data_IF_899633241588
#
_entry.id   IF_899633241588
#
_cell.length_a   1.000
_cell.length_b   1.000
_cell.length_c   1.000
_cell.angle_alpha   90.00
_cell.angle_beta   90.00
_cell.angle_gamma   90.00
#
_symmetry.space_group_name_H-M   'P 1'
#
loop_
_entity.id
_entity.type
_entity.pdbx_description
1 polymer ?
#
# COMPACT_ATOMS: atom_id res chain seq x y z
N UNK A 1 57.98 30.42 -10.23
CA UNK A 1 56.30 30.73 -10.55
C UNK A 1 55.68 29.69 -11.55
N UNK A 2 54.62 28.76 -11.12
CA UNK A 2 53.87 27.45 -11.74
C UNK A 2 53.04 27.83 -12.25
N UNK A 3 52.50 28.41 -13.98
CA UNK A 3 51.57 29.24 -14.63
C UNK A 3 50.54 27.62 -14.23
N UNK A 4 49.44 28.32 -14.03
CA UNK A 4 48.01 27.01 -13.63
C UNK A 4 47.14 27.29 -14.62
N UNK A 5 47.19 26.52 -15.94
CA UNK A 5 46.35 26.27 -17.01
C UNK A 5 45.05 26.26 -16.82
N UNK A 6 44.12 27.58 -17.03
CA UNK A 6 42.98 27.50 -16.53
C UNK A 6 42.42 27.14 -17.98
N UNK A 7 42.23 25.72 -18.17
CA UNK A 7 41.05 25.49 -18.98
C UNK A 7 39.44 25.78 -18.91
N UNK A 8 39.15 26.87 -19.42
CA UNK A 8 37.58 27.17 -19.09
C UNK A 8 36.55 25.96 -19.90
N UNK A 9 35.80 25.11 -19.57
CA UNK A 9 34.83 24.55 -20.11
C UNK A 9 34.38 25.82 -21.14
N UNK A 10 34.08 24.38 -22.69
CA UNK A 10 33.45 25.47 -23.44
C UNK A 10 31.47 25.26 -23.55
N UNK A 11 31.35 26.12 -24.03
CA UNK A 11 29.84 26.04 -24.60
C UNK A 11 29.68 25.12 -25.31
N UNK A 12 30.24 24.83 -26.57
CA UNK A 12 29.73 22.64 -27.00
C UNK A 12 29.38 21.90 -26.15
N UNK A 13 30.40 21.73 -25.07
CA UNK A 13 30.72 20.73 -24.22
C UNK A 13 29.03 21.16 -23.15
N UNK A 14 28.65 22.10 -23.12
CA UNK A 14 27.45 22.47 -22.15
C UNK A 14 26.18 22.10 -22.73
N UNK A 15 26.44 22.46 -24.01
CA UNK A 15 24.95 22.31 -24.63
C UNK A 15 24.80 20.56 -25.40
N UNK A 16 26.27 19.40 -25.79
CA UNK A 16 25.89 17.81 -25.87
C UNK A 16 25.55 17.42 -24.49
N UNK A 17 26.00 17.94 -22.99
CA UNK A 17 25.55 17.16 -21.87
C UNK A 17 24.00 17.90 -21.31
N UNK A 18 23.71 18.70 -21.78
CA UNK A 18 21.90 18.87 -21.94
C UNK A 18 21.05 18.04 -22.47
N UNK A 19 21.73 17.90 -23.89
CA UNK A 19 20.98 17.31 -24.80
C UNK A 19 21.06 15.60 -24.36
N UNK A 20 22.15 15.12 -24.05
CA UNK A 20 22.46 13.79 -23.63
C UNK A 20 21.30 13.61 -21.92
N UNK A 21 20.87 14.17 -21.35
CA UNK A 21 20.25 15.04 -20.03
C UNK A 21 19.18 14.54 -20.55
N UNK A 22 18.56 15.21 -21.41
CA UNK A 22 17.44 15.41 -21.84
C UNK A 22 16.90 14.38 -22.27
N UNK A 23 17.51 13.64 -23.33
CA UNK A 23 17.05 12.06 -23.91
C UNK A 23 16.96 11.00 -22.49
N UNK A 24 18.09 11.25 -21.68
CA UNK A 24 17.97 10.32 -20.58
C UNK A 24 16.61 10.43 -19.93
N UNK A 25 16.40 11.37 -19.12
CA UNK A 25 15.28 12.19 -18.96
C UNK A 25 14.33 11.75 -18.93
N UNK A 26 13.76 11.50 -20.62
CA UNK A 26 12.68 11.75 -21.67
C UNK A 26 12.36 9.66 -21.37
N UNK A 27 13.31 9.12 -21.17
CA UNK A 27 13.18 7.58 -21.53
C UNK A 27 13.14 7.12 -19.46
N UNK A 28 13.86 8.00 -19.13
CA UNK A 28 14.15 7.64 -17.19
C UNK A 28 13.17 8.04 -16.66
N UNK A 29 12.51 9.33 -16.85
CA UNK A 29 11.17 9.15 -15.96
C UNK A 29 9.88 8.77 -15.84
N UNK A 30 9.50 7.86 -17.22
CA UNK A 30 8.32 7.40 -17.27
C UNK A 30 8.56 5.63 -16.62
N UNK A 31 9.99 5.31 -16.79
CA UNK A 31 10.33 3.95 -16.71
C UNK A 31 10.44 4.02 -14.47
N UNK A 32 10.76 5.18 -14.23
CA UNK A 32 10.61 5.49 -12.79
C UNK A 32 9.27 5.47 -12.40
N UNK A 33 8.14 6.10 -12.94
CA UNK A 33 7.01 6.16 -12.53
C UNK A 33 6.15 4.73 -12.45
N UNK A 34 6.48 3.96 -13.37
CA UNK A 34 6.11 2.25 -13.46
C UNK A 34 7.00 1.45 -12.46
N UNK A 35 7.68 2.11 -11.88
CA UNK A 35 8.57 0.90 -10.91
C UNK A 35 8.32 1.52 -9.87
N UNK A 36 7.70 2.75 -9.35
CA UNK A 36 7.36 3.07 -8.13
C UNK A 36 5.57 2.56 -8.09
N UNK A 37 4.93 2.96 -9.07
CA UNK A 37 3.16 2.08 -8.75
C UNK A 37 3.16 0.68 -9.00
N UNK A 38 4.16 -0.45 -9.22
CA UNK A 38 4.52 -1.51 -8.96
C UNK A 38 5.12 -1.82 -7.52
N UNK A 39 6.21 -0.78 -6.86
CA UNK A 39 6.59 -1.38 -5.81
C UNK A 39 5.44 -1.02 -4.96
N UNK A 40 4.14 0.24 -5.00
CA UNK A 40 2.98 0.30 -4.12
C UNK A 40 2.19 -0.97 -3.94
N UNK A 41 2.00 -1.55 -5.33
CA UNK A 41 1.07 -2.73 -5.29
C UNK A 41 1.54 -3.73 -5.02
N UNK A 42 3.19 -4.03 -4.79
CA UNK A 42 3.93 -5.27 -4.11
C UNK A 42 3.66 -4.96 -2.32
N UNK A 43 3.56 -3.60 -2.11
CA UNK A 43 3.59 -3.54 -0.83
C UNK A 43 1.77 -3.60 0.05
N UNK A 44 1.04 -3.24 -0.56
CA UNK A 44 -0.24 -3.35 -1.12
C UNK A 44 -0.93 -4.94 -1.04
N UNK A 45 -0.43 -5.44 -1.72
CA UNK A 45 -0.38 -6.87 -1.39
C UNK A 45 0.12 -7.87 -0.50
N UNK A 46 1.40 -7.56 0.22
CA UNK A 46 1.96 -7.82 1.27
C UNK A 46 0.94 -7.36 2.71
N UNK A 47 0.64 -5.80 2.35
CA UNK A 47 -0.61 -5.90 3.60
C UNK A 47 -1.70 -6.73 3.42
N UNK A 48 -2.08 -6.84 2.10
CA UNK A 48 -3.23 -7.57 2.20
C UNK A 48 -3.02 -9.46 2.74
N UNK A 49 -1.88 -9.68 2.26
CA UNK A 49 -1.81 -10.78 2.63
C UNK A 49 -1.22 -11.18 4.59
N UNK A 50 -0.71 -10.24 4.93
CA UNK A 50 -0.85 -10.28 6.19
C UNK A 50 -1.90 -9.81 7.44
N UNK A 51 -3.20 -9.56 6.35
CA UNK A 51 -4.73 -9.77 7.08
C UNK A 51 -5.18 -10.64 6.91
N UNK A 52 -4.92 -11.65 5.52
CA UNK A 52 -5.72 -12.58 5.81
C UNK A 52 -4.46 -13.48 6.59
N UNK A 53 -3.51 -13.90 7.14
CA UNK A 53 -2.43 -14.64 7.91
C UNK A 53 -3.12 -14.18 9.11
N UNK A 54 -3.33 -12.61 9.78
CA UNK A 54 -3.58 -12.75 10.81
C UNK A 54 -5.59 -12.56 11.28
N UNK A 55 -5.98 -12.58 10.45
CA UNK A 55 -7.80 -12.87 10.09
C UNK A 55 -7.62 -14.82 10.40
N UNK A 56 -6.94 -15.33 10.19
CA UNK A 56 -6.90 -16.60 9.68
C UNK A 56 -6.08 -17.17 11.75
N UNK A 57 -5.22 -16.71 12.16
CA UNK A 57 -4.76 -16.54 13.72
C UNK A 57 -6.00 -16.36 14.34
N UNK A 58 -6.43 -15.25 14.22
CA UNK A 58 -7.39 -14.66 15.29
C UNK A 58 -8.70 -15.81 14.69
N UNK A 59 -9.15 -16.36 13.95
CA UNK A 59 -10.32 -17.61 13.98
C UNK A 59 -10.06 -18.41 14.40
N UNK A 60 -8.77 -19.23 14.64
CA UNK A 60 -7.73 -19.97 15.96
C UNK A 60 -7.91 -19.68 16.94
N UNK A 61 -7.82 -18.64 17.41
CA UNK A 61 -7.83 -18.31 18.72
C UNK A 61 -9.13 -18.06 19.39
N UNK A 62 -10.27 -17.74 18.56
CA UNK A 62 -11.31 -17.37 19.16
C UNK A 62 -11.99 -19.14 18.69
N UNK A 63 -11.53 -19.92 17.90
CA UNK A 63 -11.90 -21.64 18.40
C UNK A 63 -11.27 -22.39 19.43
N UNK A 64 -10.15 -21.82 20.00
CA UNK A 64 -9.91 -22.05 21.27
C UNK A 64 -10.53 -21.60 22.35
N UNK A 65 -11.00 -20.35 22.64
CA UNK A 65 -11.33 -19.41 23.62
C UNK A 65 -12.76 -19.96 23.46
N UNK A 66 -13.55 -20.02 22.30
CA UNK A 66 -15.39 -20.28 22.48
C UNK A 66 -15.71 -21.29 21.80
N UNK A 67 -14.79 -22.05 21.33
CA UNK A 67 -15.13 -22.93 20.66
C UNK A 67 -15.48 -22.95 18.89
N UNK A 68 -15.40 -22.25 18.68
CA UNK A 68 -15.83 -21.30 16.99
C UNK A 68 -15.01 -20.38 16.38
N UNK A 69 -14.60 -21.17 15.34
CA UNK A 69 -13.64 -19.46 14.56
C UNK A 69 -14.84 -18.65 13.93
N UNK A 70 -14.32 -17.56 14.26
CA UNK A 70 -14.72 -16.35 13.60
C UNK A 70 -13.87 -14.99 13.54
N UNK A 71 -14.09 -14.47 12.06
CA UNK A 71 -13.11 -13.04 11.70
C UNK A 71 -13.93 -11.65 12.94
N UNK A 72 -13.03 -10.99 12.75
CA UNK A 72 -13.56 -9.53 13.79
C UNK A 72 -14.33 -8.51 13.05
N UNK A 73 -14.88 -8.03 13.73
CA UNK A 73 -16.13 -6.63 12.45
C UNK A 73 -14.99 -6.12 11.77
N UNK A 74 -14.19 -5.71 12.43
CA UNK A 74 -12.55 -4.64 12.03
C UNK A 74 -11.55 -5.48 11.42
N UNK A 75 -10.94 -5.81 9.91
CA UNK A 75 -10.12 -6.68 9.41
C UNK A 75 -8.39 -6.27 10.40
N UNK A 76 -8.62 -5.22 10.47
CA UNK A 76 -7.48 -4.59 11.13
C UNK A 76 -7.00 -5.26 12.61
N UNK A 77 -8.08 -5.88 13.38
CA UNK A 77 -8.08 -5.68 14.75
C UNK A 77 -7.29 -7.14 15.20
N UNK A 78 -7.10 -8.09 13.86
CA UNK A 78 -6.32 -9.60 13.64
C UNK A 78 -5.08 -9.12 13.14
N UNK A 79 -4.36 -8.05 13.29
CA UNK A 79 -3.05 -7.69 13.38
C UNK A 79 -2.37 -7.68 14.21
N UNK A 80 -1.37 -7.37 14.30
CA UNK A 80 -0.51 -7.60 15.79
C UNK A 80 0.44 -5.97 15.74
N UNK A 81 0.45 -5.53 14.29
CA UNK A 81 0.91 -4.11 13.93
C UNK A 81 -0.01 -3.78 12.32
N UNK A 82 -0.57 -2.75 12.84
CA UNK A 82 -1.39 -2.37 11.89
C UNK A 82 -0.11 -1.66 10.90
N UNK A 83 -0.30 -1.80 9.66
CA UNK A 83 0.45 -0.74 8.16
C UNK A 83 0.50 0.93 8.61
N UNK A 84 1.39 1.36 8.55
CA UNK A 84 1.45 2.95 8.30
C UNK A 84 0.95 3.37 7.14
N UNK A 85 -0.17 4.04 7.97
CA UNK A 85 -1.00 4.58 7.47
C UNK A 85 -2.35 4.48 7.78
N UNK A 86 -2.42 3.77 8.22
CA UNK A 86 -3.93 3.43 9.01
C UNK A 86 -4.77 4.62 9.86
N UNK A 87 -5.83 4.68 9.28
CA UNK A 87 -6.21 5.71 10.69
C UNK A 87 -7.41 4.90 10.75
N UNK A 88 -7.66 4.53 12.21
CA UNK A 88 -8.90 3.80 13.21
C UNK A 88 -9.80 5.19 13.66
N UNK A 89 -9.90 6.37 13.49
CA UNK A 89 -10.88 7.20 13.27
C UNK A 89 -11.45 7.46 11.88
N UNK A 90 -10.93 7.32 10.83
CA UNK A 90 -11.66 7.34 9.66
C UNK A 90 -12.32 5.69 9.49
N UNK A 91 -13.81 6.26 8.95
CA UNK A 91 -14.56 4.81 8.43
C UNK A 91 -15.48 5.01 7.24
N UNK A 92 -14.70 5.49 6.40
CA UNK A 92 -14.94 5.77 4.65
C UNK A 92 -13.88 5.74 4.16
N UNK A 93 -13.55 6.08 3.01
CA UNK A 93 -12.61 5.73 1.95
C UNK A 93 -11.41 6.38 2.23
N UNK A 94 -10.17 5.71 2.30
CA UNK A 94 -9.03 6.90 2.07
C UNK A 94 -8.77 7.69 1.45
N UNK A 95 -9.12 9.48 2.17
CA UNK A 95 -8.85 10.43 0.95
C UNK A 95 -7.48 11.09 1.10
N UNK A 96 -6.72 10.42 2.01
CA UNK A 96 -5.09 11.04 2.09
C UNK A 96 -4.37 9.89 1.55
N UNK A 97 -3.27 10.91 0.73
CA UNK A 97 -1.71 9.71 0.30
C UNK A 97 -1.26 9.11 0.95
N UNK A 98 -1.48 7.63 0.69
CA UNK A 98 -0.83 6.49 1.81
C UNK A 98 -1.72 6.18 2.81
N UNK A 99 -2.83 6.46 2.84
CA UNK A 99 -4.08 6.18 3.99
C UNK A 99 -4.46 5.05 3.58
N UNK A 100 -4.70 3.92 4.87
CA UNK A 100 -5.32 2.91 4.78
C UNK A 100 -6.54 3.23 5.90
N UNK A 101 -7.65 2.67 5.19
CA UNK A 101 -9.38 2.52 6.02
C UNK A 101 -9.79 1.70 6.05
N UNK A 102 -10.88 1.47 6.54
CA UNK A 102 -11.79 0.17 6.82
C UNK A 102 -13.32 1.04 6.58
N UNK A 103 -13.73 1.16 5.41
CA UNK A 103 -14.87 1.54 5.47
C UNK A 103 -16.06 0.62 5.72
N UNK A 104 -16.62 1.42 6.77
CA UNK A 104 -17.37 0.25 7.90
C UNK A 104 -18.65 0.12 7.05
N UNK A 105 -19.54 1.04 6.00
CA UNK A 105 -20.37 1.03 5.86
C UNK A 105 -20.55 0.33 4.50
N UNK A 106 -19.66 -0.19 3.72
CA UNK A 106 -19.28 -0.39 2.35
C UNK A 106 -18.74 -2.23 2.60
N UNK A 107 -18.06 -2.52 4.13
CA UNK A 107 -17.48 -3.04 4.23
C UNK A 107 -16.10 -4.02 3.59
N UNK A 108 -15.21 -1.97 2.77
CA UNK A 108 -14.41 -2.57 2.40
C UNK A 108 -13.06 -2.04 2.90
N UNK A 109 -12.02 -2.61 2.53
CA UNK A 109 -10.37 -2.46 2.99
C UNK A 109 -10.57 -0.84 2.00
N UNK A 110 -9.62 -0.06 2.01
CA UNK A 110 -9.58 0.80 1.02
C UNK A 110 -7.73 1.65 1.52
N UNK A 111 -7.52 1.69 0.35
CA UNK A 111 -5.66 2.59 0.08
C UNK A 111 -6.00 3.51 -0.80
N UNK A 112 -5.24 4.59 -0.32
CA UNK A 112 -5.11 5.53 -1.60
C UNK A 112 -3.07 5.98 -1.74
N UNK A 113 -3.38 5.82 -3.21
CA UNK A 113 -2.04 5.47 -3.36
C UNK A 113 -0.98 7.32 -3.89
N UNK A 114 0.00 7.50 -3.85
CA UNK A 114 0.52 8.55 -4.17
C UNK A 114 0.19 9.46 -5.18
N UNK A 115 -0.60 8.44 -6.11
CA UNK A 115 -0.96 9.52 -7.50
C UNK A 115 -2.37 9.88 -7.58
N UNK A 116 -3.18 9.46 -6.33
CA UNK A 116 -4.26 9.52 -5.81
C UNK A 116 -5.55 8.46 -6.81
N UNK A 117 -4.38 7.74 -6.75
CA UNK A 117 -5.45 6.24 -6.97
C UNK A 117 -5.85 5.70 -6.23
N UNK A 118 -7.07 4.90 -5.78
CA UNK A 118 -7.51 4.42 -4.86
C UNK A 118 -7.97 2.93 -5.15
N UNK A 119 -7.55 2.16 -4.53
CA UNK A 119 -7.98 0.87 -4.18
C UNK A 119 -8.83 0.25 -2.83
N UNK A 120 -9.55 -1.00 -3.25
CA UNK A 120 -10.22 -1.48 -2.91
C UNK A 120 -10.04 -2.84 -2.57
N UNK A 121 -10.47 -3.82 -1.23
CA UNK A 121 -11.03 -4.96 -1.28
C UNK A 121 -12.02 -5.40 -0.53
N UNK A 122 -13.06 -6.42 -1.19
CA UNK A 122 -14.04 -6.68 0.04
C UNK A 122 -13.60 -7.55 0.97
N UNK A 123 -14.39 -7.00 2.50
CA UNK A 123 -14.08 -7.87 3.82
C UNK A 123 -15.31 -8.09 4.20
N UNK A 124 -15.62 -9.31 3.64
CA UNK A 124 -16.74 -10.07 4.52
C UNK A 124 -16.36 -10.67 5.74
N UNK A 125 -16.45 -10.77 6.76
CA UNK A 125 -16.07 -10.86 7.82
C UNK A 125 -17.19 -12.51 8.35
N UNK A 126 -17.83 -13.06 7.81
CA UNK A 126 -19.10 -13.96 7.65
C UNK A 126 -19.85 -13.58 8.52
N UNK A 127 -20.75 -15.12 8.80
CA UNK A 127 -21.98 -14.91 9.87
C UNK A 127 -21.23 -15.52 11.11
N UNK A 128 -21.57 -14.77 11.93
CA UNK A 128 -20.53 -14.97 13.21
C UNK A 128 -21.38 -15.30 14.34
N UNK A 129 -22.52 -15.63 14.22
CA UNK A 129 -23.53 -16.37 15.41
C UNK A 129 -25.01 -17.11 14.50
N UNK A 130 -25.43 -17.74 15.14
CA UNK A 130 -26.15 -18.69 15.23
C UNK A 130 -25.97 -20.30 14.36
N UNK A 131 -27.05 -20.82 13.67
CA UNK A 131 -26.88 -22.36 12.99
C UNK A 131 -26.03 -22.23 11.84
N UNK A 132 -26.12 -21.30 11.47
CA UNK A 132 -25.35 -20.74 10.11
C UNK A 132 -24.02 -20.36 10.22
N UNK A 133 -23.28 -20.23 11.10
CA UNK A 133 -22.38 -19.80 10.84
C UNK A 133 -20.94 -20.19 10.51
N UNK A 134 -20.39 -19.13 9.56
CA UNK A 134 -19.27 -19.30 8.76
C UNK A 134 -18.21 -18.32 8.54
N UNK A 135 -17.11 -19.04 8.03
CA UNK A 135 -15.98 -18.07 8.01
C UNK A 135 -16.06 -17.08 7.05
N UNK A 136 -15.60 -16.03 6.90
CA UNK A 136 -15.89 -15.17 5.72
C UNK A 136 -14.94 -14.94 4.49
N UNK A 137 -15.29 -13.62 3.91
CA UNK A 137 -14.33 -13.89 2.80
C UNK A 137 -13.72 -12.52 2.41
N UNK A 138 -12.46 -12.63 2.19
CA UNK A 138 -11.30 -11.68 1.94
C UNK A 138 -10.22 -12.21 0.56
#
# INVERSE_FOLDING_TARGET
MTMKNNKGFTLIELIMVTIILGILAAVAIPRYMTTVTKAEEAAEDAVISSIKAGLETYAVEQLMSNGRRSWPSNPWDALSKEPDGYDDTDTDDADEDGEWTYNTTDSTITHQRMNNDRVYWDYDPGVQSGDDAAVGTL
#
